data_IF_947879517574
#
_entry.id   IF_947879517574
#
_cell.length_a   1.000
_cell.length_b   1.000
_cell.length_c   1.000
_cell.angle_alpha   90.00
_cell.angle_beta   90.00
_cell.angle_gamma   90.00
#
_symmetry.space_group_name_H-M   'P 1'
#
loop_
_entity.id
_entity.type
_entity.pdbx_description
1 polymer ?
#
# COMPACT_ATOMS: atom_id res chain seq x y z
N UNK A 1 17.92 -16.06 -39.53
CA UNK A 1 16.05 -16.37 -40.07
C UNK A 1 15.82 -15.90 -38.62
N UNK A 2 16.04 -14.75 -38.11
CA UNK A 2 15.35 -14.42 -36.81
C UNK A 2 13.51 -14.35 -37.22
N UNK A 3 13.14 -15.35 -36.67
CA UNK A 3 11.49 -14.90 -36.38
C UNK A 3 11.41 -13.76 -35.88
N UNK A 4 10.81 -12.73 -36.17
CA UNK A 4 10.18 -11.53 -35.18
C UNK A 4 8.97 -12.48 -35.08
N UNK A 5 8.49 -13.22 -34.24
CA UNK A 5 6.86 -13.34 -33.43
C UNK A 5 6.43 -12.56 -33.94
N UNK A 6 5.51 -12.00 -34.65
CA UNK A 6 4.57 -10.76 -34.66
C UNK A 6 4.14 -11.21 -33.56
N UNK A 7 4.14 -10.72 -32.60
CA UNK A 7 3.51 -10.76 -31.60
C UNK A 7 2.20 -9.25 -31.74
N UNK A 8 1.49 -9.39 -32.05
CA UNK A 8 0.37 -8.60 -32.18
C UNK A 8 0.95 -6.82 -31.35
N UNK A 9 1.08 -6.42 -31.19
CA UNK A 9 1.26 -4.89 -30.94
C UNK A 9 0.21 -4.71 -29.81
N UNK A 10 -1.10 -5.18 -30.16
CA UNK A 10 -2.50 -5.10 -29.41
C UNK A 10 -2.02 -6.17 -28.38
N UNK A 11 -1.73 -7.55 -28.53
CA UNK A 11 -1.40 -8.59 -27.64
C UNK A 11 -0.73 -7.74 -26.56
N UNK A 12 0.55 -7.14 -27.05
CA UNK A 12 1.95 -6.34 -26.37
C UNK A 12 1.12 -5.45 -25.38
N UNK A 13 0.38 -4.34 -26.18
CA UNK A 13 -0.22 -3.78 -25.01
C UNK A 13 -1.26 -4.41 -24.06
N UNK A 14 -2.02 -5.24 -24.46
CA UNK A 14 -2.64 -5.60 -23.59
C UNK A 14 -2.04 -6.13 -22.48
N UNK A 15 -1.23 -7.33 -22.25
CA UNK A 15 -0.57 -7.71 -21.81
C UNK A 15 0.47 -6.66 -20.62
N UNK A 16 1.03 -5.51 -21.53
CA UNK A 16 1.29 -4.37 -20.47
C UNK A 16 0.50 -3.65 -19.64
N UNK A 17 -0.26 -3.55 -20.04
CA UNK A 17 -1.87 -3.07 -19.47
C UNK A 17 -2.13 -3.89 -17.84
N UNK A 18 -2.28 -4.95 -18.58
CA UNK A 18 -2.75 -6.30 -17.38
C UNK A 18 -1.49 -6.49 -16.34
N UNK A 19 -0.45 -6.66 -16.70
CA UNK A 19 0.39 -6.39 -15.44
C UNK A 19 0.98 -5.45 -14.78
N UNK A 20 0.33 -4.33 -15.28
CA UNK A 20 0.35 -3.06 -14.48
C UNK A 20 -0.42 -2.75 -13.63
N UNK A 21 -2.14 -3.34 -14.26
CA UNK A 21 -2.90 -3.40 -13.09
C UNK A 21 -2.64 -4.47 -11.77
N UNK A 22 -2.14 -6.07 -12.03
CA UNK A 22 -1.89 -6.77 -11.15
C UNK A 22 -1.00 -6.10 -9.86
N UNK A 23 0.08 -5.63 -10.81
CA UNK A 23 1.17 -5.04 -10.00
C UNK A 23 0.53 -3.80 -8.70
N UNK A 24 0.20 -2.94 -9.46
CA UNK A 24 -0.78 -2.15 -8.41
C UNK A 24 -2.46 -3.00 -7.50
N UNK A 25 -2.75 -3.50 -7.89
CA UNK A 25 -3.73 -3.97 -7.09
C UNK A 25 -2.93 -5.39 -6.00
N UNK A 26 -1.53 -5.79 -6.33
CA UNK A 26 -1.42 -6.43 -5.35
C UNK A 26 -0.51 -5.45 -4.34
N UNK A 27 0.11 -4.12 -4.95
CA UNK A 27 0.53 -3.36 -4.23
C UNK A 27 -0.51 -2.59 -3.12
N UNK A 28 -1.30 -2.20 -3.71
CA UNK A 28 -2.87 -2.03 -2.69
C UNK A 28 -2.89 -3.16 -1.60
N UNK A 29 -3.47 -3.85 -1.98
CA UNK A 29 -3.64 -5.46 -1.12
C UNK A 29 -2.19 -4.78 0.18
N UNK A 30 -1.20 -5.52 -0.02
CA UNK A 30 0.14 -5.12 0.92
C UNK A 30 -0.14 -4.05 1.90
N UNK A 31 -0.33 -3.06 1.19
CA UNK A 31 -0.62 -1.84 1.86
C UNK A 31 -1.83 -2.00 2.68
N UNK A 32 -2.63 -2.35 2.61
CA UNK A 32 -4.40 -2.24 3.24
C UNK A 32 -3.76 -3.15 4.63
N UNK A 33 -2.91 -4.42 4.17
CA UNK A 33 -2.70 -5.39 5.89
C UNK A 33 -1.83 -5.20 6.36
N UNK A 34 -0.37 -4.21 5.86
CA UNK A 34 -0.18 -3.48 6.56
C UNK A 34 -0.53 -2.14 6.72
N UNK A 35 -1.33 -1.60 6.58
CA UNK A 35 -2.22 -0.44 7.48
C UNK A 35 -2.73 -1.12 8.44
N UNK A 36 -3.19 -2.40 8.79
CA UNK A 36 -4.20 -2.47 9.53
C UNK A 36 -3.32 -3.05 10.65
N UNK A 37 -2.34 -3.86 10.33
CA UNK A 37 -1.20 -3.77 11.62
C UNK A 37 -0.66 -2.68 12.32
N UNK A 38 -0.42 -1.80 11.39
CA UNK A 38 0.25 -0.56 11.62
C UNK A 38 -0.74 0.36 12.61
N UNK A 39 -1.78 0.26 12.32
CA UNK A 39 -3.22 0.85 13.09
C UNK A 39 -3.16 0.08 14.79
N UNK A 40 -3.11 -1.38 14.77
CA UNK A 40 -2.92 -2.07 15.40
C UNK A 40 -1.50 -1.92 16.73
N UNK A 41 -0.70 -1.99 15.78
CA UNK A 41 0.42 -1.12 16.81
C UNK A 41 0.73 0.07 17.25
N UNK A 42 -0.23 1.27 16.82
CA UNK A 42 -0.35 2.43 17.35
C UNK A 42 -1.77 2.33 18.67
N UNK A 43 -2.03 1.46 18.92
CA UNK A 43 -2.66 0.97 20.00
C UNK A 43 -1.93 1.16 21.51
N UNK A 44 -0.68 0.32 20.67
CA UNK A 44 0.00 -0.40 21.63
C UNK A 44 1.72 -0.06 22.07
N UNK A 45 1.97 0.82 20.88
CA UNK A 45 3.41 1.30 20.91
C UNK A 45 3.64 2.93 20.42
N UNK A 46 4.49 3.42 20.54
CA UNK A 46 4.81 4.53 20.05
C UNK A 46 4.89 5.16 18.83
N UNK A 47 4.06 6.54 18.29
CA UNK A 47 3.84 6.42 17.08
C UNK A 47 5.02 6.74 16.06
N UNK A 48 6.25 6.95 16.42
CA UNK A 48 7.56 7.00 15.89
C UNK A 48 7.93 5.86 15.68
N UNK A 49 7.73 4.58 16.07
CA UNK A 49 8.13 3.42 16.20
C UNK A 49 7.56 2.59 14.72
N UNK A 50 6.13 2.61 14.91
CA UNK A 50 5.37 2.17 14.29
C UNK A 50 4.91 2.65 12.89
N UNK A 51 5.80 3.94 12.53
CA UNK A 51 5.75 4.84 11.25
C UNK A 51 6.89 4.23 11.02
N UNK A 52 8.04 4.31 11.58
CA UNK A 52 9.83 3.67 11.30
C UNK A 52 9.35 1.79 10.46
N UNK A 53 8.59 1.35 11.32
CA UNK A 53 8.30 0.08 11.20
C UNK A 53 7.24 -0.12 9.07
N UNK A 54 6.64 0.55 9.31
CA UNK A 54 5.49 1.30 8.02
C UNK A 54 6.60 1.44 6.97
N UNK A 55 7.97 2.98 7.12
CA UNK A 55 8.45 3.09 6.10
C UNK A 55 8.99 1.73 6.19
N UNK A 56 10.19 1.09 6.94
CA UNK A 56 10.99 0.29 6.07
C UNK A 56 10.20 -0.77 5.37
N UNK A 57 8.91 -1.36 5.71
CA UNK A 57 8.11 -2.05 4.83
C UNK A 57 8.05 -1.39 3.02
N UNK A 58 7.74 -0.24 3.21
CA UNK A 58 7.31 0.24 2.47
C UNK A 58 9.26 0.43 1.09
N UNK A 59 10.07 0.86 1.96
CA UNK A 59 11.23 0.65 0.97
C UNK A 59 11.69 -0.99 0.52
N UNK A 60 11.56 -1.88 1.92
CA UNK A 60 11.87 -3.03 1.49
C UNK A 60 11.07 -3.78 0.09
N UNK A 61 9.64 -3.15 0.34
CA UNK A 61 8.68 -4.23 -0.49
C UNK A 61 9.04 -3.74 -2.35
N UNK A 62 9.89 -3.23 -2.10
CA UNK A 62 10.13 -2.15 -4.05
C UNK A 62 8.70 -0.89 -4.23
N UNK A 63 7.52 -0.85 -3.12
CA UNK A 63 6.58 0.18 -3.24
C UNK A 63 7.00 1.28 -3.38
N UNK A 64 8.92 1.63 -2.93
CA UNK A 64 9.19 3.07 -3.10
C UNK A 64 8.66 3.85 -4.17
N UNK A 65 9.03 2.80 -5.61
CA UNK A 65 9.15 3.33 -6.93
C UNK A 65 7.41 4.10 -7.15
N UNK A 66 6.48 3.84 -6.13
CA UNK A 66 4.85 4.16 -6.01
C UNK A 66 4.56 5.83 -5.07
N UNK A 67 5.88 6.02 -4.63
CA UNK A 67 5.64 7.34 -3.62
C UNK A 67 4.73 7.04 -2.89
N UNK A 68 4.76 6.31 -2.00
CA UNK A 68 3.95 6.07 -0.45
C UNK A 68 3.77 6.91 0.13
N UNK A 69 2.65 8.08 0.56
CA UNK A 69 2.68 8.62 1.93
C UNK A 69 1.40 8.24 2.58
N UNK A 70 2.11 8.42 3.73
CA UNK A 70 1.23 7.02 5.20
C UNK A 70 1.00 8.65 5.93
N UNK A 71 -0.44 8.49 6.54
CA UNK A 71 -0.46 9.85 7.40
C UNK A 71 -1.80 9.25 8.49
N UNK A 72 -1.20 9.75 9.96
CA UNK A 72 -2.31 9.12 10.88
C UNK A 72 -2.20 10.16 11.91
N UNK A 73 -4.25 9.92 12.36
CA UNK A 73 -4.74 10.38 13.16
C UNK A 73 -4.93 9.49 14.12
N UNK A 74 -4.99 10.58 15.41
CA UNK A 74 -5.86 10.17 16.33
C UNK A 74 -7.33 10.74 16.84
N UNK A 75 -8.35 10.21 16.68
CA UNK A 75 -9.30 11.54 17.67
C UNK A 75 -9.92 10.77 18.69
N UNK A 76 -9.71 10.91 19.59
CA UNK A 76 -9.76 10.11 20.95
C UNK A 76 -9.60 8.95 21.32
N UNK A 77 -10.41 8.06 21.33
CA UNK A 77 -9.90 6.30 20.55
C UNK A 77 -10.12 5.76 19.40
N UNK A 78 -10.04 6.39 18.77
CA UNK A 78 -9.81 6.14 17.23
C UNK A 78 -8.70 6.50 16.60
N UNK A 79 -8.59 5.78 15.87
CA UNK A 79 -6.74 5.80 15.21
C UNK A 79 -7.21 5.61 13.60
N UNK A 80 -6.95 6.59 12.79
CA UNK A 80 -7.70 6.81 11.54
C UNK A 80 -6.33 6.57 10.77
N UNK A 81 -5.14 5.54 9.92
CA UNK A 81 -4.49 5.32 8.80
C UNK A 81 -5.13 6.01 7.34
N UNK A 82 -4.09 6.56 6.77
CA UNK A 82 -4.00 7.01 5.17
C UNK A 82 -3.07 6.57 4.45
N UNK A 83 -3.31 6.07 3.42
CA UNK A 83 -2.07 5.76 2.80
C UNK A 83 -2.45 6.30 1.40
N UNK A 84 -1.69 7.12 0.69
CA UNK A 84 -2.10 7.41 -0.78
C UNK A 84 -0.68 7.07 -1.50
N UNK A 85 -0.88 6.12 -2.70
CA UNK A 85 -0.19 5.82 -3.74
C UNK A 85 -0.16 6.46 -4.68
N UNK A 86 0.89 7.12 -5.44
CA UNK A 86 1.19 7.74 -6.31
C UNK A 86 1.78 7.13 -7.54
N UNK A 87 1.11 7.00 -8.74
CA UNK A 87 1.32 6.03 -9.81
C UNK A 87 2.26 6.64 -10.28
N UNK A 88 3.52 6.34 -10.93
CA UNK A 88 4.13 7.31 -12.30
C UNK A 88 3.50 7.82 -13.36
N UNK A 89 2.17 6.69 -13.78
CA UNK A 89 1.65 7.27 -14.90
C UNK A 89 0.91 8.56 -14.28
N UNK A 90 0.22 8.94 -13.39
CA UNK A 90 -0.56 10.53 -12.29
C UNK A 90 -1.10 9.46 -12.14
N UNK A 91 -1.81 8.30 -11.65
CA UNK A 91 -3.01 7.69 -10.86
C UNK A 91 -2.81 7.91 -9.37
N UNK A 92 -3.80 8.92 -8.55
CA UNK A 92 -3.31 8.66 -7.33
C UNK A 92 -4.79 7.50 -6.99
N UNK A 93 -4.11 6.65 -6.04
CA UNK A 93 -5.03 5.93 -5.28
C UNK A 93 -5.05 6.46 -3.45
N UNK A 94 -6.06 6.39 -3.63
CA UNK A 94 -6.09 6.70 -1.52
C UNK A 94 -6.86 6.09 -0.82
N UNK A 95 -6.61 4.97 0.32
CA UNK A 95 -7.30 4.41 1.22
C UNK A 95 -7.27 4.53 2.73
N UNK A 96 -7.96 5.14 3.44
CA UNK A 96 -8.39 5.18 4.49
C UNK A 96 -8.86 3.88 5.45
N UNK A 97 -8.15 3.18 6.16
CA UNK A 97 -9.09 2.62 7.67
C UNK A 97 -8.73 2.90 8.64
N UNK A 98 -9.70 2.55 9.69
CA UNK A 98 -9.74 3.46 11.06
C UNK A 98 -10.07 2.12 12.27
N UNK A 99 -9.17 2.29 13.14
CA UNK A 99 -9.65 1.59 14.22
C UNK A 99 -10.08 1.97 15.34
N UNK A 100 -10.78 1.20 16.34
CA UNK A 100 -10.81 2.02 17.51
C UNK A 100 -9.74 1.15 18.51
N UNK A 101 -8.79 2.02 19.41
CA UNK A 101 -8.34 1.60 20.01
C UNK A 101 -8.86 0.53 21.01
N UNK A 102 -9.97 0.38 21.57
CA UNK A 102 -10.62 -0.15 21.99
C UNK A 102 -10.24 -1.66 21.73
N UNK A 103 -11.02 -1.84 20.51
CA UNK A 103 -10.96 -2.98 19.20
C UNK A 103 -9.56 -4.09 19.69
N UNK A 104 -8.41 -3.19 19.78
CA UNK A 104 -7.03 -3.71 19.87
C UNK A 104 -7.24 -4.76 21.20
N UNK A 105 -7.50 -5.38 22.05
CA UNK A 105 -7.52 -6.40 22.53
C UNK A 105 -8.05 -8.01 22.34
N UNK A 106 -8.23 -7.65 21.25
CA UNK A 106 -9.03 -9.32 20.27
C UNK A 106 -8.01 -9.36 19.20
N UNK A 107 -6.78 -8.48 18.78
CA UNK A 107 -5.46 -9.03 18.38
C UNK A 107 -4.83 -9.32 19.03
N UNK A 108 -4.63 -10.17 20.63
CA UNK A 108 -3.71 -10.77 21.15
C UNK A 108 -2.94 -12.15 20.47
#
# INVERSE_FOLDING_TARGET
MVEALAVSPALVAFITLFLSFLFVAGAVSLLQDRLDETLVCLTYRPRSECEHRMSGFIQKSGLSILKVRTHFLRNGTLWTGRVTLHSPWGQEQTFSRSIDSRFSKNFR
#
